data_IF_347696356175
#
_entry.id   IF_347696356175
#
_cell.length_a   1.000
_cell.length_b   1.000
_cell.length_c   1.000
_cell.angle_alpha   90.00
_cell.angle_beta   90.00
_cell.angle_gamma   90.00
#
_symmetry.space_group_name_H-M   'P 1'
#
loop_
_entity.id
_entity.type
_entity.pdbx_description
1 polymer ?
#
# COMPACT_ATOMS: atom_id res chain seq x y z
N UNK A 1 -1.85 19.65 16.94
CA UNK A 1 -0.50 18.89 16.85
C UNK A 1 -0.36 17.64 16.08
N UNK A 2 0.85 17.10 15.61
CA UNK A 2 0.74 16.22 13.64
C UNK A 2 0.91 14.60 13.86
N UNK A 3 -0.48 14.26 14.25
CA UNK A 3 -0.65 12.70 15.19
C UNK A 3 -0.30 11.82 13.64
N UNK A 4 -0.17 12.32 12.47
CA UNK A 4 0.49 11.55 11.40
C UNK A 4 1.82 11.80 11.23
N UNK A 5 2.96 10.82 10.79
CA UNK A 5 3.69 10.86 10.19
C UNK A 5 3.45 10.88 8.34
N UNK A 6 2.33 10.65 8.14
CA UNK A 6 2.14 10.80 6.70
C UNK A 6 1.96 11.79 6.24
N UNK A 7 2.59 12.17 5.14
CA UNK A 7 2.83 13.42 4.14
C UNK A 7 0.88 13.81 3.66
N UNK A 8 0.44 12.95 3.21
CA UNK A 8 -0.91 12.83 2.50
C UNK A 8 -1.61 13.66 3.91
N UNK A 9 -1.49 13.30 4.84
CA UNK A 9 -2.60 13.66 6.34
C UNK A 9 -2.11 15.49 6.70
N UNK A 10 -0.98 15.22 6.55
CA UNK A 10 -0.76 16.66 6.72
C UNK A 10 -1.19 17.71 5.60
N UNK A 11 -1.18 17.46 4.48
CA UNK A 11 -1.50 18.18 3.42
C UNK A 11 -3.16 18.53 3.37
N UNK A 12 -3.47 17.12 3.99
CA UNK A 12 -5.40 17.45 4.22
C UNK A 12 -5.91 18.08 5.18
N UNK A 13 -5.14 18.42 6.30
CA UNK A 13 -5.35 19.04 7.45
C UNK A 13 -4.84 20.70 7.06
N UNK A 14 -3.84 20.68 6.58
CA UNK A 14 -3.52 22.59 5.72
C UNK A 14 -4.40 22.64 5.01
N UNK A 15 -5.08 22.26 3.68
CA UNK A 15 -6.12 22.20 2.99
C UNK A 15 -7.26 22.23 3.68
N UNK A 16 -7.81 21.82 4.69
CA UNK A 16 -8.91 21.91 5.49
C UNK A 16 -8.61 23.34 6.76
N UNK A 17 -7.66 23.18 6.98
CA UNK A 17 -7.15 24.60 7.86
C UNK A 17 -6.99 26.32 7.12
N UNK A 18 -7.24 25.69 5.69
CA UNK A 18 -7.07 26.76 4.83
C UNK A 18 -8.61 27.28 4.95
N UNK A 19 -9.47 26.20 4.79
CA UNK A 19 -11.17 26.62 4.72
C UNK A 19 -11.95 26.53 5.62
N UNK A 20 -11.48 26.16 6.68
CA UNK A 20 -11.84 25.38 7.83
C UNK A 20 -11.02 26.07 8.79
N UNK A 21 -12.13 26.40 10.21
CA UNK A 21 -11.03 26.15 11.57
C UNK A 21 -11.63 25.57 12.73
N UNK A 22 -10.56 25.26 13.44
CA UNK A 22 -11.39 24.01 14.60
C UNK A 22 -11.60 24.75 15.69
N UNK A 23 -12.49 25.17 16.65
CA UNK A 23 -13.56 25.70 17.83
C UNK A 23 -12.24 26.00 18.79
N UNK A 24 -11.99 26.55 19.26
CA UNK A 24 -11.50 27.02 20.61
C UNK A 24 -11.92 25.90 21.64
N UNK A 25 -10.71 24.70 21.86
CA UNK A 25 -10.96 23.56 22.62
C UNK A 25 -11.60 22.25 21.75
N UNK A 26 -11.90 22.00 20.73
CA UNK A 26 -11.34 21.36 19.79
C UNK A 26 -10.25 20.37 19.61
N UNK A 27 -10.25 19.10 19.64
CA UNK A 27 -9.15 18.49 19.69
C UNK A 27 -9.14 17.86 17.92
N UNK A 28 -8.10 17.79 16.69
CA UNK A 28 -8.32 17.28 15.62
C UNK A 28 -8.90 16.26 15.93
N UNK A 29 -9.69 15.40 15.56
CA UNK A 29 -10.07 13.50 15.24
C UNK A 29 -8.91 13.83 14.05
N UNK A 30 -8.95 12.77 13.99
CA UNK A 30 -8.10 11.47 12.49
C UNK A 30 -9.02 12.19 11.68
N UNK A 31 -8.17 12.56 10.56
CA UNK A 31 -9.21 13.02 9.49
C UNK A 31 -8.96 11.52 8.52
N UNK A 32 -10.24 11.03 8.72
CA UNK A 32 -10.04 9.41 8.06
C UNK A 32 -10.34 10.64 6.26
N UNK A 33 -10.24 10.02 5.39
CA UNK A 33 -10.20 10.05 3.86
C UNK A 33 -11.60 10.62 3.27
N UNK A 34 -11.40 12.06 3.13
CA UNK A 34 -12.51 12.94 3.07
C UNK A 34 -12.78 12.67 1.66
N UNK A 35 -12.99 11.37 0.85
CA UNK A 35 -13.54 11.54 -0.81
C UNK A 35 -14.59 12.01 -1.14
N UNK A 36 -15.67 12.86 -0.64
CA UNK A 36 -16.71 13.05 -0.39
C UNK A 36 -15.72 14.69 -1.38
N UNK A 37 -15.19 15.60 -0.34
CA UNK A 37 -14.55 16.92 -0.51
C UNK A 37 -12.88 16.75 -1.33
N UNK A 38 -11.72 16.18 -1.00
CA UNK A 38 -11.18 16.44 -1.59
C UNK A 38 -10.56 14.21 -2.23
N UNK A 39 -10.24 14.59 -3.22
CA UNK A 39 -10.06 13.09 -4.05
C UNK A 39 -8.36 13.46 -4.84
N UNK A 40 -7.78 12.40 -4.14
CA UNK A 40 -5.99 12.07 -4.27
C UNK A 40 -6.38 11.43 -6.01
N UNK A 41 -5.64 11.46 -6.84
CA UNK A 41 -5.74 11.13 -8.23
C UNK A 41 -4.81 10.66 -8.35
N UNK A 42 -4.75 9.06 -8.87
CA UNK A 42 -3.75 8.36 -9.03
C UNK A 42 -3.57 8.17 -10.72
N UNK A 43 -4.70 8.53 -11.77
CA UNK A 43 -4.84 8.21 -13.06
C UNK A 43 -5.61 9.42 -13.53
N UNK A 44 -5.12 9.90 -14.66
CA UNK A 44 -5.38 10.50 -15.81
C UNK A 44 -5.49 11.80 -14.93
N UNK A 45 -4.12 12.29 -14.65
CA UNK A 45 -3.70 13.55 -13.78
C UNK A 45 -3.94 14.96 -14.93
N UNK A 46 -3.41 14.24 -16.16
CA UNK A 46 -3.32 15.89 -16.92
C UNK A 46 -4.97 16.10 -17.30
N UNK A 47 -5.95 15.36 -16.86
CA UNK A 47 -7.47 16.19 -16.92
C UNK A 47 -7.54 16.38 -15.82
N UNK A 48 -7.35 15.54 -14.91
CA UNK A 48 -8.44 15.65 -13.99
C UNK A 48 -7.35 16.44 -12.47
N UNK A 49 -5.97 17.00 -12.88
CA UNK A 49 -5.03 17.39 -11.49
C UNK A 49 -4.50 16.29 -10.68
N UNK A 50 -3.93 16.58 -9.82
CA UNK A 50 -3.24 15.74 -8.72
C UNK A 50 -4.00 15.54 -8.03
N UNK A 51 -5.03 16.45 -7.44
CA UNK A 51 -5.98 16.38 -6.46
C UNK A 51 -6.80 17.11 -6.89
N UNK A 52 -8.20 17.14 -6.29
CA UNK A 52 -9.26 17.77 -6.29
C UNK A 52 -10.13 18.08 -5.29
N UNK A 53 -10.97 19.19 -5.22
CA UNK A 53 -11.75 19.71 -3.91
C UNK A 53 -12.85 20.05 -4.65
N UNK A 54 -14.08 19.77 -3.26
CA UNK A 54 -15.78 19.82 -3.77
C UNK A 54 -15.66 21.68 -3.88
N UNK A 55 -15.89 22.36 -5.03
CA UNK A 55 -16.46 23.70 -5.72
C UNK A 55 -17.60 24.40 -4.60
N UNK A 56 -18.67 23.30 -4.07
CA UNK A 56 -19.84 23.71 -3.69
C UNK A 56 -19.48 23.59 -1.49
N UNK A 57 -20.57 25.17 -1.68
CA UNK A 57 -20.24 25.09 0.26
C UNK A 57 -20.92 24.32 0.77
N UNK A 58 -22.17 23.69 -0.17
CA UNK A 58 -22.89 22.62 1.03
C UNK A 58 -22.49 21.65 1.28
N UNK A 59 -21.54 21.37 0.47
CA UNK A 59 -20.44 20.13 0.42
C UNK A 59 -19.24 19.73 2.21
N UNK A 60 -19.25 21.17 1.99
CA UNK A 60 -17.93 21.66 3.10
C UNK A 60 -18.66 21.77 4.19
N UNK A 61 -19.51 23.08 4.30
CA UNK A 61 -20.91 22.64 5.54
C UNK A 61 -21.28 21.77 6.52
N UNK A 62 -21.60 20.64 5.56
CA UNK A 62 -21.92 19.31 5.89
C UNK A 62 -21.11 18.33 6.25
N UNK A 63 -19.50 18.71 5.76
CA UNK A 63 -18.46 18.15 6.62
C UNK A 63 -18.01 18.84 7.76
N UNK A 64 -17.88 20.31 7.62
CA UNK A 64 -17.83 20.72 9.01
C UNK A 64 -18.26 20.57 10.34
N UNK A 65 -20.01 20.44 10.07
CA UNK A 65 -21.48 20.56 10.47
C UNK A 65 -20.76 18.61 11.77
N UNK A 66 -20.78 17.85 10.41
CA UNK A 66 -20.29 15.96 10.93
C UNK A 66 -19.18 16.08 11.65
N UNK A 67 -18.27 17.17 11.71
CA UNK A 67 -16.53 17.45 12.65
C UNK A 67 -16.14 18.31 13.48
N UNK A 68 -17.72 19.16 13.49
CA UNK A 68 -17.40 20.10 14.47
C UNK A 68 -16.37 21.09 14.07
N UNK A 69 -16.72 21.57 12.87
CA UNK A 69 -15.48 22.81 12.21
C UNK A 69 -15.90 23.88 12.19
N UNK A 70 -15.80 25.15 11.79
CA UNK A 70 -16.50 26.21 11.09
C UNK A 70 -16.18 26.54 9.92
N UNK A 71 -16.47 26.92 8.95
CA UNK A 71 -16.47 27.47 7.71
C UNK A 71 -16.00 28.56 7.66
N UNK A 72 -15.15 28.88 6.88
CA UNK A 72 -14.33 30.33 6.92
C UNK A 72 -14.64 30.73 5.74
N UNK A 73 -15.39 30.73 4.96
CA UNK A 73 -15.97 30.95 3.52
C UNK A 73 -17.50 31.20 3.97
N UNK A 74 -18.03 32.13 3.20
CA UNK A 74 -19.17 32.93 3.50
C UNK A 74 -20.08 32.83 2.24
N UNK A 75 -19.44 32.62 1.06
CA UNK A 75 -20.19 32.38 -0.44
C UNK A 75 -20.05 30.78 -0.27
N UNK A 76 -21.50 31.25 -1.60
CA UNK A 76 -21.72 29.64 -2.11
C UNK A 76 -21.17 29.17 -3.00
N UNK A 77 -19.83 29.23 -3.66
CA UNK A 77 -18.72 28.71 -3.97
C UNK A 77 -17.26 28.99 -3.15
N UNK A 78 -16.91 27.65 -2.98
CA UNK A 78 -15.62 27.49 -2.36
C UNK A 78 -14.31 28.71 -2.88
N UNK A 79 -14.11 29.21 -4.32
CA UNK A 79 -12.84 29.97 -4.54
C UNK A 79 -13.45 30.84 -5.82
N UNK A 80 -14.65 31.50 -5.34
CA UNK A 80 -15.51 32.16 -6.23
C UNK A 80 -14.64 33.07 -7.09
N UNK A 81 -13.99 33.71 -7.06
CA UNK A 81 -12.65 34.73 -7.88
C UNK A 81 -11.65 33.77 -7.93
N UNK A 82 -10.20 34.76 -8.97
CA UNK A 82 -9.62 34.55 -9.36
C UNK A 82 -8.59 34.76 -7.93
N UNK A 83 -8.73 36.05 -7.07
CA UNK A 83 -8.23 36.53 -6.10
C UNK A 83 -7.93 35.43 -4.71
N UNK A 84 -9.08 34.64 -4.91
CA UNK A 84 -9.63 33.44 -3.67
C UNK A 84 -8.21 32.62 -4.37
N UNK A 85 -8.05 31.69 -5.53
CA UNK A 85 -7.30 31.08 -5.74
C UNK A 85 -5.85 31.54 -5.58
N UNK A 86 -5.60 32.65 -5.86
CA UNK A 86 -4.16 33.40 -5.76
C UNK A 86 -3.69 32.84 -4.34
N UNK A 87 -4.58 33.54 -3.05
CA UNK A 87 -4.80 33.49 -2.06
C UNK A 87 -4.67 32.11 -1.83
N UNK A 88 -4.94 31.20 -2.11
CA UNK A 88 -4.82 29.79 -1.70
C UNK A 88 -2.90 29.16 -2.42
N UNK A 89 -2.86 29.45 -3.22
CA UNK A 89 -1.95 29.69 -3.99
C UNK A 89 -0.51 29.96 -3.19
N UNK A 90 -0.61 31.44 -2.94
CA UNK A 90 0.30 31.72 -2.10
C UNK A 90 0.68 31.40 -1.01
N UNK A 91 -0.34 31.27 0.10
CA UNK A 91 -0.71 29.89 1.08
C UNK A 91 -0.12 28.90 1.43
N UNK A 92 -0.07 27.86 -0.29
CA UNK A 92 0.68 26.77 -0.32
C UNK A 92 1.98 26.66 -0.77
N UNK A 93 2.46 27.88 -0.55
CA UNK A 93 4.07 27.20 -0.56
C UNK A 93 5.05 27.34 0.57
N UNK A 94 4.01 27.47 1.58
CA UNK A 94 4.11 27.21 2.93
C UNK A 94 3.72 25.95 3.55
N UNK A 95 3.27 25.03 2.93
CA UNK A 95 2.79 23.68 3.21
C UNK A 95 3.82 22.70 2.97
N UNK A 96 2.93 21.50 3.23
CA UNK A 96 4.95 20.41 2.76
C UNK A 96 4.75 19.86 1.16
N UNK A 97 3.34 20.15 0.12
CA UNK A 97 3.40 20.18 -0.90
C UNK A 97 2.83 21.68 -1.45
N UNK A 98 3.74 22.26 -1.98
CA UNK A 98 2.79 23.61 -2.77
C UNK A 98 2.82 23.27 -4.03
N UNK A 99 1.02 23.92 -4.18
CA UNK A 99 0.50 23.87 -5.10
C UNK A 99 1.09 25.17 -6.57
N UNK A 100 1.01 24.53 -7.39
CA UNK A 100 1.43 25.15 -8.73
C UNK A 100 0.03 26.20 -9.73
N UNK A 101 -1.08 25.16 -9.47
CA UNK A 101 -2.23 25.85 -10.33
C UNK A 101 -3.52 25.19 -9.35
N UNK A 102 -4.83 25.70 -9.47
CA UNK A 102 -6.01 25.45 -9.76
C UNK A 102 -6.92 26.32 -10.95
N UNK A 103 -7.56 25.03 -11.32
CA UNK A 103 -8.31 25.02 -12.38
C UNK A 103 -9.36 24.55 -12.04
N UNK A 104 -10.67 24.79 -12.58
CA UNK A 104 -11.91 24.56 -12.61
C UNK A 104 -12.58 23.26 -13.75
N UNK A 105 -12.85 22.55 -13.47
CA UNK A 105 -12.80 21.53 -14.51
C UNK A 105 -14.24 20.77 -14.53
N UNK A 106 -14.91 20.79 -13.81
CA UNK A 106 -16.45 20.51 -13.60
C UNK A 106 -17.39 21.48 -12.36
N UNK A 107 -18.29 21.91 -13.04
CA UNK A 107 -19.11 22.88 -11.95
C UNK A 107 -19.43 22.40 -10.57
N UNK A 108 -18.59 21.23 -10.35
CA UNK A 108 -19.03 20.41 -8.84
C UNK A 108 -17.17 20.52 -8.45
N UNK A 109 -16.50 21.18 -9.10
CA UNK A 109 -15.11 20.57 -8.36
C UNK A 109 -13.46 21.49 -8.74
N UNK A 110 -12.87 21.84 -8.02
CA UNK A 110 -11.80 22.66 -8.83
C UNK A 110 -10.47 21.63 -8.51
N UNK A 111 -9.52 21.15 -9.82
CA UNK A 111 -8.53 20.35 -9.66
C UNK A 111 -7.39 21.24 -9.21
N UNK A 112 -6.63 20.63 -8.67
CA UNK A 112 -5.12 21.69 -7.87
C UNK A 112 -4.01 20.59 -8.44
N UNK A 113 -3.04 21.18 -8.95
CA UNK A 113 -1.70 20.90 -9.32
C UNK A 113 -0.63 20.90 -8.42
N UNK A 114 0.06 20.06 -7.87
CA UNK A 114 1.39 20.38 -7.15
C UNK A 114 2.45 21.11 -8.24
N UNK A 115 3.77 21.81 -7.81
CA UNK A 115 5.05 21.45 -7.40
C UNK A 115 5.22 20.26 -7.77
N UNK A 116 5.72 19.43 -8.82
CA UNK A 116 6.57 18.07 -8.23
C UNK A 116 7.70 18.05 -8.10
N UNK A 117 8.64 18.96 -8.35
CA UNK A 117 9.81 18.30 -8.30
C UNK A 117 10.03 18.48 -6.32
N UNK A 118 9.69 19.75 -5.35
CA UNK A 118 9.72 18.89 -4.17
C UNK A 118 8.80 18.09 -3.43
N UNK A 119 8.14 17.72 -4.16
CA UNK A 119 7.34 16.01 -3.65
C UNK A 119 8.14 14.67 -4.15
N UNK A 120 8.94 15.24 -5.47
CA UNK A 120 9.52 13.90 -6.02
C UNK A 120 11.27 13.70 -4.86
N UNK A 121 11.97 14.82 -4.50
CA UNK A 121 12.83 15.24 -3.57
C UNK A 121 12.62 14.30 -2.45
N UNK A 122 11.37 14.94 -1.86
CA UNK A 122 10.45 14.79 -0.43
C UNK A 122 10.53 13.06 -0.24
N UNK A 123 9.84 12.49 -1.74
CA UNK A 123 9.40 10.92 -1.50
C UNK A 123 10.74 10.23 -1.96
N UNK A 124 11.82 9.96 -2.97
CA UNK A 124 12.72 9.86 -2.95
C UNK A 124 13.42 9.76 -1.97
N UNK A 125 13.83 10.50 -0.96
CA UNK A 125 15.05 10.97 0.00
C UNK A 125 14.34 9.74 1.01
N UNK A 126 12.86 10.30 1.68
CA UNK A 126 12.27 9.47 2.55
C UNK A 126 12.15 8.35 2.03
N UNK A 127 12.18 7.12 1.00
CA UNK A 127 12.29 5.93 0.96
C UNK A 127 13.47 5.66 1.13
N UNK A 128 14.42 5.80 0.45
CA UNK A 128 15.84 5.41 0.33
C UNK A 128 16.71 5.76 1.87
N UNK A 129 16.73 6.69 2.84
CA UNK A 129 16.79 6.68 3.57
C UNK A 129 16.34 5.71 4.97
N UNK A 130 14.95 5.79 4.90
CA UNK A 130 14.22 4.82 5.24
C UNK A 130 14.30 3.32 5.16
N UNK A 131 14.53 3.07 3.75
CA UNK A 131 14.27 1.58 4.02
C UNK A 131 12.76 1.16 4.27
N UNK A 132 13.31 -0.10 4.29
CA UNK A 132 12.14 -1.41 4.98
C UNK A 132 11.16 -0.58 6.14
N UNK A 133 11.81 0.70 6.72
CA UNK A 133 10.79 1.02 7.52
C UNK A 133 10.17 2.58 7.36
N UNK A 134 10.03 2.98 5.88
CA UNK A 134 9.05 3.59 5.07
C UNK A 134 8.15 3.44 5.37
N UNK A 135 7.34 4.95 6.14
CA UNK A 135 5.79 5.09 6.11
C UNK A 135 5.85 3.95 7.59
N UNK A 136 6.47 3.71 7.86
CA UNK A 136 6.33 3.07 10.10
C UNK A 136 6.05 4.23 10.71
N UNK A 137 5.00 4.11 11.58
CA UNK A 137 5.37 4.97 13.12
C UNK A 137 6.28 5.35 13.67
N UNK A 138 7.67 6.21 13.88
CA UNK A 138 8.48 6.37 14.71
C UNK A 138 7.91 5.61 16.39
N UNK A 139 8.36 4.80 16.94
CA UNK A 139 8.15 4.87 18.26
C UNK A 139 8.13 6.14 19.33
N UNK A 140 7.16 6.92 19.13
CA UNK A 140 7.24 7.81 19.93
C UNK A 140 7.66 7.50 21.80
N UNK A 141 8.58 7.33 21.83
CA UNK A 141 9.44 7.38 23.42
C UNK A 141 9.78 8.25 24.34
N UNK A 142 9.43 9.06 23.53
CA UNK A 142 10.41 11.16 23.58
C UNK A 142 9.20 11.93 24.09
N UNK A 143 7.62 12.11 24.21
CA UNK A 143 6.52 13.07 24.42
C UNK A 143 5.99 11.87 25.00
N UNK A 144 5.45 12.13 26.44
CA UNK A 144 4.67 11.07 27.18
C UNK A 144 3.22 11.79 26.83
N UNK A 145 2.90 12.00 26.03
CA UNK A 145 1.46 12.61 26.04
C UNK A 145 0.19 11.71 25.60
N UNK A 146 0.44 10.79 24.78
CA UNK A 146 -0.52 9.73 24.34
C UNK A 146 0.15 8.36 23.58
N UNK A 147 -0.09 7.17 24.54
CA UNK A 147 0.34 5.73 24.11
C UNK A 147 -0.27 5.32 23.10
N UNK A 148 -0.01 4.61 22.33
CA UNK A 148 -0.53 3.82 20.58
C UNK A 148 -1.39 3.17 20.93
N UNK A 149 -2.78 2.82 20.15
CA UNK A 149 -4.08 1.84 20.48
C UNK A 149 -3.53 0.89 20.78
N UNK A 150 -4.04 -0.25 22.00
CA UNK A 150 -3.62 -1.42 22.13
C UNK A 150 -4.68 -2.27 21.85
N UNK A 151 -4.39 -3.70 21.06
CA UNK A 151 -5.13 -4.50 20.90
C UNK A 151 -4.36 -6.17 21.20
N UNK A 152 -5.19 -6.64 21.46
CA UNK A 152 -4.96 -8.41 21.80
C UNK A 152 -6.07 -9.03 20.22
N UNK A 153 -4.53 -9.72 19.32
CA UNK A 153 -5.16 -10.66 18.22
C UNK A 153 -5.07 -12.09 18.71
N UNK A 154 -6.18 -12.82 18.46
CA UNK A 154 -6.17 -14.19 18.73
C UNK A 154 -6.22 -14.79 17.77
N UNK A 155 -5.75 -16.36 17.20
CA UNK A 155 -6.19 -16.70 16.15
C UNK A 155 -7.03 -17.93 17.31
N UNK A 156 -7.97 -18.55 16.69
CA UNK A 156 -9.28 -19.85 16.93
C UNK A 156 -8.70 -20.99 17.09
N UNK A 157 -8.48 -21.81 17.62
CA UNK A 157 -8.04 -22.79 18.34
C UNK A 157 -7.63 -23.55 17.13
N UNK A 158 -9.16 -23.64 16.45
CA UNK A 158 -8.95 -24.77 15.37
C UNK A 158 -8.54 -24.34 14.14
N UNK A 159 -7.50 -23.51 13.60
CA UNK A 159 -6.50 -23.17 12.98
C UNK A 159 -5.12 -22.91 13.51
N UNK A 160 -4.69 -23.30 15.42
CA UNK A 160 -3.60 -23.58 15.70
C UNK A 160 -3.19 -24.88 15.56
N UNK A 161 -3.99 -25.55 14.85
CA UNK A 161 -2.73 -27.40 14.45
C UNK A 161 -1.51 -27.61 14.48
N UNK A 162 -1.16 -28.78 15.47
CA UNK A 162 0.23 -28.59 16.30
C UNK A 162 0.86 -29.42 14.56
N UNK A 163 -0.32 -29.85 14.10
CA UNK A 163 0.78 -30.39 12.45
C UNK A 163 1.33 -29.07 11.76
N UNK A 164 2.85 -30.39 11.59
CA UNK A 164 4.09 -29.27 10.90
C UNK A 164 4.10 -29.74 9.76
N UNK A 165 4.48 -28.52 8.69
CA UNK A 165 4.44 -28.97 7.65
C UNK A 165 3.20 -27.99 6.80
N UNK A 166 3.19 -28.75 4.96
CA UNK A 166 2.38 -28.25 4.07
C UNK A 166 0.82 -29.24 4.06
N UNK A 167 0.75 -29.52 5.03
CA UNK A 167 -0.59 -31.01 5.23
C UNK A 167 -1.98 -30.59 5.45
N UNK A 168 -2.15 -28.95 6.00
CA UNK A 168 -3.16 -28.29 6.17
C UNK A 168 -4.27 -27.83 5.29
N UNK A 169 -5.51 -28.04 5.75
CA UNK A 169 -6.51 -27.56 5.23
C UNK A 169 -6.54 -26.23 4.74
N UNK A 170 -6.71 -25.71 3.29
CA UNK A 170 -6.37 -24.78 2.69
C UNK A 170 -7.28 -23.71 3.33
N UNK A 171 -8.27 -23.71 4.05
CA UNK A 171 -9.07 -22.58 4.82
C UNK A 171 -8.31 -22.15 5.97
N UNK A 172 -7.75 -23.37 6.76
CA UNK A 172 -7.29 -23.27 8.15
C UNK A 172 -5.80 -22.30 7.54
N UNK A 173 -5.17 -23.10 6.39
CA UNK A 173 -3.98 -21.75 6.24
C UNK A 173 -3.91 -20.69 5.96
N UNK A 174 -5.45 -20.66 4.88
CA UNK A 174 -6.37 -19.04 4.89
C UNK A 174 -6.19 -18.25 6.36
N UNK A 175 -6.91 -18.40 7.10
CA UNK A 175 -7.33 -18.05 7.80
C UNK A 175 -5.82 -17.61 9.16
N UNK A 176 -4.77 -18.87 9.62
CA UNK A 176 -3.31 -18.46 9.55
C UNK A 176 -2.85 -17.27 9.02
N UNK A 177 -3.01 -17.31 7.97
CA UNK A 177 -2.20 -16.20 7.17
C UNK A 177 -3.17 -15.40 7.13
N UNK A 178 -4.30 -15.02 7.66
CA UNK A 178 -5.03 -13.48 7.75
C UNK A 178 -4.27 -12.98 8.73
N UNK A 179 -4.35 -13.84 10.20
CA UNK A 179 -3.97 -13.85 11.31
C UNK A 179 -2.59 -13.01 11.52
N UNK A 180 -1.24 -13.63 10.30
CA UNK A 180 0.17 -13.50 10.76
C UNK A 180 -0.15 -11.72 9.85
N UNK A 181 -1.13 -11.61 8.62
CA UNK A 181 -0.66 -10.84 8.06
C UNK A 181 -1.41 -9.34 8.75
N UNK A 182 -2.02 -9.03 9.41
CA UNK A 182 -2.58 -8.68 10.15
C UNK A 182 -1.69 -8.01 11.43
N UNK A 183 -0.84 -9.20 12.00
CA UNK A 183 0.11 -8.75 13.30
C UNK A 183 0.82 -7.89 12.35
N UNK A 184 1.40 -8.23 10.94
CA UNK A 184 2.73 -7.16 10.44
C UNK A 184 1.88 -6.15 10.08
N UNK A 185 0.89 -6.06 9.46
CA UNK A 185 0.10 -4.44 9.15
C UNK A 185 0.16 -3.86 10.75
N UNK A 186 -0.39 -4.45 11.81
CA UNK A 186 -0.83 -3.56 13.11
C UNK A 186 0.87 -3.42 13.63
N UNK A 187 1.82 -4.11 13.28
CA UNK A 187 3.37 -3.77 13.91
C UNK A 187 4.06 -2.44 12.55
N UNK A 188 3.14 -2.45 11.50
CA UNK A 188 3.79 -1.31 10.71
C UNK A 188 2.51 -0.10 11.11
N UNK A 189 1.43 -0.03 11.35
CA UNK A 189 0.64 0.88 12.03
C UNK A 189 0.72 1.51 13.41
N UNK A 190 1.93 1.36 14.10
CA UNK A 190 2.01 1.58 15.46
C UNK A 190 1.03 0.86 16.42
N UNK A 191 0.24 -0.03 16.22
CA UNK A 191 -0.46 -0.63 17.32
C UNK A 191 0.38 -1.39 18.41
N UNK A 192 -0.13 -1.61 19.68
CA UNK A 192 0.59 -2.33 20.95
C UNK A 192 0.11 -3.57 20.43
N UNK A 193 0.51 -4.48 19.97
CA UNK A 193 0.07 -5.98 20.78
C UNK A 193 0.53 -6.41 22.04
N UNK A 194 -0.88 -6.44 22.66
CA UNK A 194 -0.84 -6.97 24.22
C UNK A 194 -1.22 -8.59 23.98
N UNK A 195 -0.80 -9.32 25.03
CA UNK A 195 -1.24 -10.64 25.28
C UNK A 195 -2.40 -10.45 25.65
N UNK A 196 -3.19 -11.78 25.90
CA UNK A 196 -4.65 -12.31 26.51
C UNK A 196 -4.27 -11.47 27.77
N UNK A 197 -3.56 -11.42 28.98
CA UNK A 197 -3.22 -11.62 30.44
C UNK A 197 -3.04 -9.68 30.31
N UNK A 198 -2.26 -9.06 29.57
CA UNK A 198 -2.01 -7.76 29.47
C UNK A 198 -3.38 -6.85 29.14
N UNK A 199 -4.48 -7.33 29.43
CA UNK A 199 -5.68 -6.59 27.85
C UNK A 199 -5.87 -5.26 29.19
N UNK A 200 -5.98 -4.23 28.81
CA UNK A 200 -6.63 -2.88 29.45
C UNK A 200 -8.09 -2.98 29.16
N UNK A 201 -9.00 -1.74 29.88
CA UNK A 201 -10.26 -1.77 29.30
C UNK A 201 -10.55 -1.08 28.09
N UNK A 202 -9.23 -0.76 27.63
CA UNK A 202 -8.99 -0.01 26.21
C UNK A 202 -8.94 -0.28 25.41
N UNK A 203 -8.39 -2.02 25.64
CA UNK A 203 -8.05 -3.13 24.82
C UNK A 203 -9.10 -3.09 23.39
N UNK A 204 -9.29 -3.20 22.54
CA UNK A 204 -9.50 -3.59 21.42
C UNK A 204 -8.96 -5.20 21.18
N UNK A 205 -10.23 -6.28 21.26
CA UNK A 205 -10.21 -7.65 21.46
C UNK A 205 -10.64 -7.98 19.68
N UNK A 206 -9.67 -8.71 19.18
CA UNK A 206 -9.89 -9.27 17.88
C UNK A 206 -9.75 -10.47 17.74
N UNK A 207 -10.41 -11.33 17.52
CA UNK A 207 -10.25 -13.00 17.09
C UNK A 207 -10.90 -13.35 15.69
N UNK A 208 -9.81 -13.88 15.16
CA UNK A 208 -10.01 -14.52 13.51
C UNK A 208 -10.72 -15.62 13.80
N UNK A 209 -11.40 -16.06 13.16
CA UNK A 209 -12.78 -17.04 13.32
C UNK A 209 -12.86 -17.94 11.80
N UNK A 210 -14.27 -18.20 12.16
CA UNK A 210 -14.37 -19.34 10.67
C UNK A 210 -16.33 -18.98 10.83
N UNK A 211 -16.32 -19.17 8.97
CA UNK A 211 -17.82 -18.76 9.22
C UNK A 211 -18.96 -19.17 9.79
N UNK A 212 -18.73 -20.68 10.48
CA UNK A 212 -19.54 -22.02 10.64
C UNK A 212 -19.53 -21.83 12.32
N UNK A 213 -18.92 -20.90 12.87
CA UNK A 213 -19.12 -20.53 14.57
C UNK A 213 -20.48 -20.56 14.68
N UNK A 214 -21.83 -20.99 15.64
CA UNK A 214 -22.35 -20.02 16.09
C UNK A 214 -22.12 -18.59 16.64
N UNK A 215 -22.95 -17.50 16.23
CA UNK A 215 -23.14 -16.60 16.55
C UNK A 215 -23.44 -16.27 18.19
N UNK A 216 -22.17 -16.01 19.01
CA UNK A 216 -22.42 -16.10 20.61
C UNK A 216 -23.69 -15.53 21.06
N UNK A 217 -24.53 -15.93 21.80
CA UNK A 217 -25.82 -15.46 22.17
C UNK A 217 -25.75 -14.58 23.08
N UNK A 218 -26.16 -13.74 23.10
CA UNK A 218 -25.85 -12.41 24.27
C UNK A 218 -25.57 -12.68 25.62
N UNK A 219 -26.02 -13.34 25.99
CA UNK A 219 -26.05 -14.31 27.57
C UNK A 219 -24.70 -14.88 28.54
N UNK A 220 -23.75 -15.25 27.54
CA UNK A 220 -22.57 -15.39 27.89
C UNK A 220 -21.23 -14.97 27.50
N UNK A 221 -20.53 -14.38 29.35
CA UNK A 221 -19.71 -13.24 29.22
C UNK A 221 -19.52 -11.78 29.18
N UNK A 222 -18.91 -11.26 29.98
CA UNK A 222 -18.87 -10.00 30.37
C UNK A 222 -18.59 -8.82 29.76
N UNK A 223 -18.99 -7.94 29.73
CA UNK A 223 -18.82 -5.95 29.29
C UNK A 223 -17.66 -5.63 27.95
N UNK A 224 -16.93 -6.99 27.57
CA UNK A 224 -15.90 -6.47 26.45
C UNK A 224 -16.19 -6.36 25.41
N UNK A 225 -16.27 -5.46 24.25
CA UNK A 225 -16.53 -5.85 22.99
C UNK A 225 -15.32 -6.93 22.26
N UNK A 226 -15.48 -8.28 22.21
CA UNK A 226 -14.91 -9.22 21.22
C UNK A 226 -15.25 -8.90 19.78
N UNK A 227 -14.71 -8.57 19.26
CA UNK A 227 -14.43 -8.54 17.22
C UNK A 227 -14.39 -9.16 17.08
N UNK A 228 -15.34 -10.50 15.88
CA UNK A 228 -15.22 -11.31 15.18
C UNK A 228 -14.54 -11.11 14.03
N UNK A 229 -12.94 -11.14 13.58
CA UNK A 229 -12.64 -11.27 12.00
C UNK A 229 -13.02 -12.60 11.61
N UNK A 230 -13.86 -12.17 10.88
CA UNK A 230 -14.39 -13.92 9.92
C UNK A 230 -13.56 -13.82 8.43
N UNK A 231 -12.73 -15.24 8.53
CA UNK A 231 -12.54 -15.94 7.45
C UNK A 231 -13.05 -16.64 6.68
N UNK A 232 -13.54 -16.31 5.44
CA UNK A 232 -14.32 -17.19 4.38
C UNK A 232 -13.90 -18.15 3.52
N UNK A 233 -14.55 -19.13 3.51
CA UNK A 233 -14.07 -20.55 2.49
C UNK A 233 -13.04 -20.33 1.88
N UNK A 234 -12.41 -21.50 1.65
CA UNK A 234 -11.83 -22.00 0.17
C UNK A 234 -12.39 -22.27 -0.85
N UNK A 235 -12.43 -22.48 -2.02
CA UNK A 235 -13.44 -22.65 -3.11
C UNK A 235 -13.05 -23.57 -4.06
N UNK A 236 -13.41 -24.74 -4.42
CA UNK A 236 -13.12 -24.79 -6.01
C UNK A 236 -13.40 -24.14 -6.81
N UNK A 237 -12.87 -24.03 -8.53
CA UNK A 237 -13.17 -22.83 -8.88
C UNK A 237 -14.83 -23.66 -10.21
N UNK A 238 -14.67 -24.62 -10.20
CA UNK A 238 -15.87 -25.03 -11.03
C UNK A 238 -16.93 -25.44 -10.26
N UNK A 239 -17.22 -25.91 -9.41
CA UNK A 239 -18.11 -26.67 -8.01
C UNK A 239 -18.64 -25.61 -7.22
N UNK A 240 -17.64 -24.59 -7.36
CA UNK A 240 -17.60 -23.52 -6.18
C UNK A 240 -17.81 -24.52 -4.50
N UNK A 241 -17.80 -25.62 -4.70
CA UNK A 241 -17.35 -26.12 -2.78
C UNK A 241 -16.43 -26.07 -2.17
N UNK A 242 -16.21 -26.55 -0.88
CA UNK A 242 -14.91 -26.12 -0.31
C UNK A 242 -13.56 -27.04 -0.99
N UNK A 243 -12.34 -26.33 -1.01
CA UNK A 243 -11.40 -26.77 -1.34
C UNK A 243 -10.88 -27.98 -0.71
N UNK A 244 -10.75 -29.20 -1.98
CA UNK A 244 -9.97 -30.31 -0.85
C UNK A 244 -8.77 -30.63 -0.85
N UNK A 245 -8.04 -29.56 -1.33
CA UNK A 245 -6.52 -29.53 -1.57
C UNK A 245 -5.68 -29.26 0.04
N UNK A 246 -4.70 -29.27 -0.14
CA UNK A 246 -3.64 -29.25 1.45
C UNK A 246 -2.83 -28.17 1.01
N UNK A 247 -2.21 -27.51 1.83
CA UNK A 247 -1.43 -26.02 1.26
C UNK A 247 -0.66 -26.54 0.57
N UNK A 248 0.64 -27.57 0.68
CA UNK A 248 1.36 -28.20 0.33
C UNK A 248 1.22 -28.54 -1.31
N UNK A 249 0.09 -29.51 -1.41
CA UNK A 249 -0.42 -29.56 -3.08
C UNK A 249 -0.49 -28.04 -3.60
N UNK A 250 -1.49 -27.26 -3.24
CA UNK A 250 -1.75 -26.19 -3.50
C UNK A 250 -0.51 -25.23 -4.24
N UNK A 251 0.52 -25.05 -3.20
CA UNK A 251 2.21 -24.40 -3.30
C UNK A 251 2.65 -25.25 -4.33
N UNK A 252 2.58 -26.66 -4.43
CA UNK A 252 3.37 -26.73 -5.35
C UNK A 252 3.04 -27.08 -6.96
N UNK A 253 1.39 -26.88 -6.81
CA UNK A 253 0.51 -26.60 -7.89
C UNK A 253 1.25 -25.04 -8.32
N UNK A 254 1.25 -24.15 -7.76
CA UNK A 254 1.46 -22.79 -8.13
C UNK A 254 2.90 -22.58 -8.52
N UNK A 255 4.08 -23.09 -7.68
CA UNK A 255 4.74 -23.35 -8.02
C UNK A 255 5.55 -23.28 -9.25
N UNK A 256 4.70 -24.36 -10.16
CA UNK A 256 4.78 -24.90 -11.23
C UNK A 256 4.12 -24.46 -12.59
N UNK A 257 2.76 -23.38 -12.01
CA UNK A 257 2.15 -22.68 -13.22
C UNK A 257 3.22 -21.91 -13.52
N UNK A 258 3.68 -21.03 -12.34
CA UNK A 258 4.69 -19.84 -11.87
C UNK A 258 6.21 -20.50 -12.41
N UNK A 259 6.54 -21.69 -12.92
CA UNK A 259 8.16 -21.82 -13.43
C UNK A 259 7.44 -22.18 -15.24
N UNK A 260 5.92 -22.49 -15.56
CA UNK A 260 5.66 -22.82 -16.75
C UNK A 260 5.37 -21.51 -17.61
N UNK A 261 5.15 -20.41 -16.76
CA UNK A 261 4.72 -18.90 -17.36
C UNK A 261 6.39 -18.49 -17.71
N UNK A 262 6.98 -18.51 -16.44
CA UNK A 262 8.41 -17.98 -16.80
C UNK A 262 9.27 -18.69 -17.87
N UNK A 263 9.06 -19.95 -17.75
CA UNK A 263 9.36 -21.09 -19.15
C UNK A 263 9.14 -20.16 -20.83
N UNK A 264 7.99 -20.12 -20.54
CA UNK A 264 7.03 -19.55 -21.87
C UNK A 264 7.37 -18.23 -22.03
N UNK A 265 7.94 -17.02 -21.47
CA UNK A 265 8.37 -16.03 -22.18
C UNK A 265 9.61 -15.90 -21.91
N UNK A 266 10.75 -16.58 -20.96
CA UNK A 266 12.17 -16.56 -21.59
C UNK A 266 13.00 -17.91 -21.77
N UNK A 267 12.18 -18.42 -22.15
CA UNK A 267 12.60 -20.40 -23.00
C UNK A 267 12.89 -20.82 -21.85
N UNK A 268 13.69 -21.91 -22.18
CA UNK A 268 13.89 -23.06 -21.49
C UNK A 268 15.72 -22.69 -21.43
N UNK A 269 16.01 -21.73 -20.47
CA UNK A 269 17.09 -21.06 -19.24
C UNK A 269 17.70 -21.37 -18.39
N UNK A 270 18.20 -22.39 -17.79
CA UNK A 270 19.16 -22.25 -16.64
C UNK A 270 18.55 -22.32 -15.16
N UNK A 271 17.03 -22.33 -15.35
CA UNK A 271 16.14 -22.10 -14.18
C UNK A 271 16.75 -23.28 -12.99
N UNK A 272 16.89 -24.73 -13.26
CA UNK A 272 17.49 -26.07 -12.70
C UNK A 272 18.97 -25.46 -13.08
N UNK A 273 19.83 -24.73 -13.20
CA UNK A 273 21.12 -24.86 -12.81
C UNK A 273 21.82 -24.28 -11.43
N UNK A 274 20.66 -23.53 -10.62
CA UNK A 274 21.56 -22.63 -9.71
C UNK A 274 21.31 -23.52 -8.21
N UNK A 275 22.05 -23.13 -7.34
CA UNK A 275 21.52 -23.82 -6.02
C UNK A 275 20.77 -23.29 -5.04
N UNK A 276 19.84 -22.62 -5.93
CA UNK A 276 19.09 -22.43 -4.95
C UNK A 276 17.44 -22.59 -5.27
N UNK A 277 17.08 -23.31 -6.37
CA UNK A 277 16.21 -23.23 -7.36
C UNK A 277 15.10 -24.03 -6.42
N UNK A 278 14.91 -25.04 -5.92
CA UNK A 278 13.98 -25.67 -4.80
C UNK A 278 13.14 -24.38 -3.66
N UNK A 279 13.84 -23.22 -2.97
CA UNK A 279 13.85 -22.55 -2.62
C UNK A 279 13.05 -21.62 -2.81
N UNK A 280 13.58 -21.38 -4.33
CA UNK A 280 13.16 -20.25 -5.62
C UNK A 280 11.70 -20.42 -5.07
N UNK A 281 11.48 -21.93 -6.25
CA UNK A 281 10.02 -22.59 -6.23
C UNK A 281 8.94 -22.72 -4.99
N UNK A 282 9.51 -22.42 -4.35
CA UNK A 282 8.71 -22.59 -2.42
C UNK A 282 8.52 -21.12 -2.29
N UNK A 283 8.87 -20.19 -2.69
CA UNK A 283 8.86 -18.88 -2.54
C UNK A 283 7.53 -18.38 -3.42
N UNK A 284 8.17 -19.08 -4.72
CA UNK A 284 6.59 -18.44 -5.82
C UNK A 284 5.86 -19.11 -5.81
N UNK A 285 5.52 -20.16 -5.07
CA UNK A 285 4.68 -20.90 -5.11
C UNK A 285 3.62 -20.55 -3.52
N UNK A 286 4.72 -19.88 -2.49
CA UNK A 286 3.77 -19.20 -1.58
C UNK A 286 3.41 -18.35 -1.84
N UNK A 287 4.27 -17.48 -2.10
CA UNK A 287 3.73 -15.94 -2.83
C UNK A 287 2.72 -16.44 -3.76
N UNK A 288 2.60 -16.81 -5.00
CA UNK A 288 1.48 -16.94 -5.38
C UNK A 288 0.00 -17.45 -4.90
N UNK A 289 0.37 -18.57 -4.41
CA UNK A 289 -0.95 -18.74 -2.73
C UNK A 289 -1.48 -17.83 -2.18
N UNK A 290 -0.79 -16.64 -1.68
CA UNK A 290 -0.76 -15.71 -0.55
C UNK A 290 -1.96 -14.84 -1.58
N UNK A 291 -1.14 -14.56 -2.39
CA UNK A 291 -2.06 -13.87 -3.92
C UNK A 291 -3.13 -14.11 -3.91
N UNK A 292 -3.49 -15.21 -4.24
CA UNK A 292 -4.64 -15.88 -5.10
C UNK A 292 -5.83 -16.23 -3.40
N UNK A 293 -5.13 -16.15 -2.66
CA UNK A 293 -6.03 -16.12 -1.46
C UNK A 293 -6.57 -14.73 -0.85
N UNK A 294 -5.77 -13.95 -0.99
CA UNK A 294 -5.83 -12.44 -0.31
C UNK A 294 -7.04 -11.35 -1.73
N UNK A 295 -6.41 -11.65 -2.85
CA UNK A 295 -7.16 -10.71 -4.01
C UNK A 295 -8.62 -10.35 -3.74
N UNK A 296 -9.34 -11.11 -2.86
CA UNK A 296 -10.97 -10.93 -2.49
C UNK A 296 -10.89 -10.67 -1.08
N UNK A 297 -11.90 -10.38 -0.67
CA UNK A 297 -11.87 -9.72 0.30
C UNK A 297 -11.77 -10.76 1.79
N UNK A 298 -11.22 -10.89 2.71
CA UNK A 298 -10.87 -12.10 3.81
C UNK A 298 -12.26 -12.65 4.36
N UNK A 299 -13.47 -12.10 4.33
CA UNK A 299 -14.67 -12.20 4.78
C UNK A 299 -15.68 -13.32 3.60
N UNK A 300 -15.16 -13.27 2.76
CA UNK A 300 -15.26 -13.49 1.34
C UNK A 300 -14.83 -15.04 0.56
N UNK A 301 -15.64 -15.65 0.47
CA UNK A 301 -14.81 -16.92 -0.48
C UNK A 301 -13.73 -16.62 -1.50
N UNK A 302 -12.06 -17.26 -1.08
CA UNK A 302 -11.45 -17.00 -1.72
C UNK A 302 -11.75 -18.51 -3.12
N UNK A 303 -11.49 -18.67 -4.32
CA UNK A 303 -11.04 -19.47 -5.07
C UNK A 303 -9.79 -19.80 -5.25
N UNK A 304 -9.95 -20.87 -5.68
CA UNK A 304 -8.09 -21.26 -6.10
C UNK A 304 -8.07 -21.64 -7.39
N UNK A 305 -6.69 -21.73 -8.17
CA UNK A 305 -6.11 -21.17 -9.66
C UNK A 305 -5.72 -22.74 -9.80
N UNK A 306 -6.57 -23.49 -10.38
CA UNK A 306 -6.23 -24.64 -10.94
C UNK A 306 -6.81 -25.37 -12.66
N UNK A 307 -6.51 -25.94 -13.12
CA UNK A 307 -6.52 -26.32 -14.65
C UNK A 307 -7.32 -25.74 -14.97
N UNK A 308 -6.53 -24.37 -15.23
CA UNK A 308 -6.74 -23.37 -16.51
C UNK A 308 -7.77 -21.95 -16.11
N UNK A 309 -8.62 -22.40 -14.53
CA UNK A 309 -9.71 -21.62 -13.64
C UNK A 309 -9.11 -21.11 -12.90
N UNK A 310 -10.10 -19.94 -12.81
CA UNK A 310 -9.53 -18.52 -12.02
C UNK A 310 -8.26 -17.55 -12.33
N UNK A 311 -7.76 -16.98 -11.96
CA UNK A 311 -6.94 -15.21 -12.14
C UNK A 311 -5.33 -15.59 -11.56
N UNK A 312 -4.75 -16.27 -11.98
CA UNK A 312 -2.78 -16.08 -12.09
C UNK A 312 -2.45 -14.91 -12.51
N UNK A 313 -3.08 -13.71 -13.24
CA UNK A 313 -2.66 -12.97 -13.80
C UNK A 313 -2.26 -11.85 -12.51
N UNK A 314 -2.40 -11.50 -11.50
CA UNK A 314 -2.09 -10.44 -9.89
C UNK A 314 -0.80 -11.37 -9.76
N UNK A 315 -0.71 -12.67 -9.43
CA UNK A 315 0.44 -13.05 -8.67
C UNK A 315 1.88 -13.33 -9.33
N UNK A 316 1.42 -13.27 -11.04
CA UNK A 316 2.62 -13.61 -12.14
C UNK A 316 3.20 -12.22 -12.43
N UNK A 317 2.45 -11.39 -12.44
CA UNK A 317 2.40 -9.98 -12.59
C UNK A 317 3.42 -9.43 -11.23
N UNK A 318 3.27 -9.78 -10.21
CA UNK A 318 3.85 -8.85 -9.23
C UNK A 318 5.25 -9.62 -9.02
N UNK A 319 5.13 -11.55 -9.10
CA UNK A 319 6.31 -11.68 -9.06
C UNK A 319 7.56 -11.37 -10.03
N UNK A 320 6.86 -11.37 -11.28
CA UNK A 320 7.89 -11.37 -12.44
C UNK A 320 8.41 -9.58 -12.65
N UNK A 321 7.65 -8.57 -12.03
CA UNK A 321 7.79 -7.49 -11.87
C UNK A 321 9.24 -7.40 -10.74
N UNK A 322 9.20 -7.86 -9.65
CA UNK A 322 10.26 -8.15 -8.50
C UNK A 322 11.54 -8.52 -9.36
N UNK A 323 11.52 -9.54 -9.73
CA UNK A 323 12.76 -10.51 -10.49
C UNK A 323 12.87 -9.52 -11.61
N UNK A 324 12.37 -8.34 -12.31
CA UNK A 324 12.87 -7.25 -13.02
C UNK A 324 13.86 -6.64 -13.05
N UNK A 325 13.08 -5.78 -11.47
CA UNK A 325 13.50 -4.92 -10.84
C UNK A 325 14.88 -5.05 -10.15
N UNK A 326 14.89 -6.41 -9.71
CA UNK A 326 16.48 -6.88 -9.33
C UNK A 326 17.37 -6.88 -10.44
N UNK A 327 17.04 -7.73 -11.03
CA UNK A 327 17.77 -7.87 -12.84
C UNK A 327 18.27 -6.71 -12.97
N UNK A 328 17.53 -5.68 -13.14
CA UNK A 328 17.88 -4.21 -13.90
C UNK A 328 18.89 -3.47 -12.85
N UNK A 329 18.38 -3.70 -11.57
CA UNK A 329 19.97 -3.29 -10.77
C UNK A 329 20.56 -3.96 -10.63
N UNK A 330 21.12 -5.26 -10.75
CA UNK A 330 22.29 -5.88 -10.76
C UNK A 330 23.12 -5.60 -12.38
N UNK A 331 22.52 -5.79 -13.51
CA UNK A 331 22.98 -5.05 -14.63
C UNK A 331 23.33 -3.97 -14.33
N UNK A 332 23.01 -2.92 -13.80
CA UNK A 332 23.29 -1.50 -13.70
C UNK A 332 24.51 -1.30 -12.44
N UNK A 333 24.78 -2.68 -11.83
CA UNK A 333 26.20 -2.81 -10.68
C UNK A 333 27.15 -3.54 -11.12
N UNK A 334 26.52 -4.49 -12.32
CA UNK A 334 27.58 -4.98 -12.95
C UNK A 334 28.54 -3.94 -14.43
N UNK A 335 27.44 -3.11 -14.50
CA UNK A 335 28.11 -2.41 -16.02
C UNK A 335 28.84 -1.18 -15.12
N UNK A 336 28.63 -0.49 -13.79
CA UNK A 336 29.42 0.00 -12.67
C UNK A 336 31.08 -1.20 -12.63
N UNK A 337 31.23 -2.03 -12.07
CA UNK A 337 32.26 -3.16 -12.13
C UNK A 337 33.00 -2.94 -12.87
N UNK A 338 32.29 -3.29 -14.19
CA UNK A 338 32.81 -3.23 -15.32
C UNK A 338 33.54 -2.15 -16.14
N UNK A 339 33.35 -1.07 -15.42
CA UNK A 339 33.63 0.14 -15.54
C UNK A 339 32.94 1.06 -16.64
N UNK A 340 31.97 0.81 -17.48
CA UNK A 340 31.24 0.85 -17.96
C UNK A 340 30.08 2.36 -17.39
N UNK A 341 29.96 2.18 -16.59
CA UNK A 341 29.73 3.67 -16.09
C UNK A 341 29.86 3.81 -14.20
N UNK A 342 29.71 4.97 -14.43
CA UNK A 342 30.37 5.86 -12.80
C UNK A 342 29.39 5.02 -11.96
N UNK A 343 29.99 4.82 -10.58
CA UNK A 343 29.34 4.88 -9.10
C UNK A 343 28.49 5.86 -9.03
N UNK A 344 27.13 5.68 -9.00
CA UNK A 344 25.91 6.35 -8.47
C UNK A 344 26.52 7.38 -7.68
N UNK A 345 26.43 8.48 -8.05
CA UNK A 345 26.21 9.91 -7.39
C UNK A 345 25.63 9.70 -6.07
N UNK A 346 25.69 10.27 -4.99
CA UNK A 346 24.94 10.88 -3.78
C UNK A 346 23.60 11.62 -4.15
N UNK A 347 22.53 11.28 -3.84
CA UNK A 347 21.17 11.52 -4.31
C UNK A 347 21.10 13.29 -4.11
N UNK A 348 21.64 14.19 -3.23
CA UNK A 348 22.06 15.15 -2.94
C UNK A 348 22.51 15.99 -4.37
N UNK A 349 22.78 15.66 -5.12
CA UNK A 349 24.06 15.76 -6.27
C UNK A 349 23.34 15.31 -7.45
N UNK A 350 21.87 14.49 -7.50
CA UNK A 350 21.28 14.26 -9.13
C UNK A 350 20.41 15.41 -9.06
N UNK A 351 20.12 16.04 -9.85
CA UNK A 351 18.92 16.64 -10.17
C UNK A 351 17.36 15.61 -10.90
N UNK A 352 16.72 15.64 -10.18
CA UNK A 352 15.35 15.35 -9.80
C UNK A 352 14.17 15.99 -11.17
N UNK A 353 14.90 16.68 -11.12
CA UNK A 353 13.56 17.73 -12.19
C UNK A 353 13.25 16.80 -13.11
N UNK A 354 14.70 16.10 -13.85
CA UNK A 354 14.45 15.32 -14.79
C UNK A 354 13.19 14.03 -14.84
N UNK A 355 12.44 13.67 -13.59
CA UNK A 355 11.48 13.01 -13.27
C UNK A 355 10.34 13.47 -13.61
N UNK A 356 9.74 14.20 -14.32
CA UNK A 356 8.51 14.98 -13.71
C UNK A 356 7.36 14.71 -15.23
N UNK A 357 7.87 13.57 -15.82
CA UNK A 357 7.11 13.19 -17.13
C UNK A 357 5.57 12.68 -15.79
N UNK A 358 4.48 11.97 -16.67
CA UNK A 358 2.89 10.89 -15.88
C UNK A 358 3.59 10.06 -15.67
N UNK A 359 4.55 9.21 -15.90
CA UNK A 359 5.09 8.04 -15.97
C UNK A 359 5.49 7.59 -14.41
N UNK A 360 6.57 8.94 -14.55
CA UNK A 360 7.56 8.89 -13.19
C UNK A 360 6.60 9.62 -12.61
N UNK A 361 5.72 10.73 -12.34
CA UNK A 361 4.51 10.88 -11.64
C UNK A 361 3.79 10.47 -10.89
N UNK A 362 2.89 9.45 -11.86
CA UNK A 362 2.11 8.01 -11.52
C UNK A 362 2.93 7.26 -10.06
N UNK A 363 4.40 7.02 -10.68
CA UNK A 363 5.11 6.08 -9.74
C UNK A 363 5.21 6.58 -8.54
N UNK A 364 5.69 7.94 -8.43
CA UNK A 364 5.79 9.27 -7.31
C UNK A 364 4.90 9.02 -6.01
N UNK A 365 3.97 10.10 -7.31
CA UNK A 365 3.09 10.34 -6.39
C UNK A 365 1.80 9.21 -6.23
N UNK A 366 1.78 8.68 -6.79
CA UNK A 366 0.05 8.01 -7.17
C UNK A 366 0.64 6.60 -6.38
N UNK A 367 1.86 6.34 -5.94
CA UNK A 367 1.76 4.73 -5.54
C UNK A 367 3.15 5.22 -4.39
N UNK A 368 4.06 5.52 -4.27
CA UNK A 368 5.23 5.23 -3.71
C UNK A 368 4.76 6.18 -2.17
N UNK A 369 4.66 7.64 -2.69
CA UNK A 369 3.81 8.23 -1.73
C UNK A 369 2.51 7.95 -0.76
N UNK A 370 1.65 7.51 -1.55
CA UNK A 370 0.44 6.59 -0.74
C UNK A 370 0.69 5.46 0.18
N UNK A 371 2.01 4.65 -0.64
CA UNK A 371 2.04 3.56 0.39
C UNK A 371 1.91 3.61 1.81
N UNK A 372 2.05 4.28 2.98
CA UNK A 372 1.71 4.60 4.16
C UNK A 372 0.45 4.64 4.30
N UNK A 373 -0.67 5.16 3.66
CA UNK A 373 -1.85 5.28 3.70
C UNK A 373 -2.67 4.47 3.41
N UNK A 374 -1.94 3.52 2.32
CA UNK A 374 -2.78 2.37 1.94
C UNK A 374 -2.58 1.20 2.98
N UNK A 375 -1.31 1.19 3.72
CA UNK A 375 -1.23 0.36 5.00
C UNK A 375 -2.77 0.77 5.79
N UNK A 376 -2.50 2.15 6.22
CA UNK A 376 -3.44 2.33 7.21
C UNK A 376 -4.90 2.21 6.91
N UNK A 377 -5.28 2.41 6.15
CA UNK A 377 -6.48 2.04 5.11
C UNK A 377 -7.24 0.64 5.19
N UNK A 378 -5.70 -0.22 5.56
CA UNK A 378 -6.58 -1.88 5.57
C UNK A 378 -6.97 -2.13 7.01
N UNK A 379 -6.66 -0.85 8.12
CA UNK A 379 -6.95 -1.52 9.00
C UNK A 379 -7.82 -0.34 10.14
N UNK A 380 -8.89 0.28 8.93
CA UNK A 380 -9.72 1.51 9.18
C UNK A 380 -10.89 0.98 10.33
N UNK A 381 -11.39 -0.14 10.01
CA UNK A 381 -12.28 -1.26 10.07
C UNK A 381 -12.32 -2.39 11.03
N UNK A 382 -11.12 -2.43 11.45
CA UNK A 382 -10.45 -3.19 12.71
C UNK A 382 -11.62 -3.77 13.78
N UNK A 383 -12.33 -2.86 14.16
CA UNK A 383 -13.56 -2.76 15.60
C UNK A 383 -14.90 -3.39 15.19
N UNK A 384 -14.72 -3.36 13.34
CA UNK A 384 -16.02 -3.99 13.06
C UNK A 384 -15.75 -5.48 12.63
N UNK A 385 -15.05 -5.88 12.50
CA UNK A 385 -13.73 -7.44 12.09
C UNK A 385 -13.27 -7.35 11.27
N UNK A 386 -13.13 -6.32 10.38
CA UNK A 386 -12.93 -5.78 9.02
C UNK A 386 -11.18 -5.43 8.56
N UNK A 387 -10.47 -6.11 7.75
CA UNK A 387 -8.79 -5.91 7.40
C UNK A 387 -8.97 -6.04 6.25
N UNK A 388 -8.74 -4.77 5.05
CA UNK A 388 -8.63 -4.79 3.93
C UNK A 388 -7.81 -4.80 3.29
N UNK A 389 -7.27 -6.10 3.71
CA UNK A 389 -6.03 -6.84 3.03
C UNK A 389 -5.77 -7.27 1.49
N UNK A 390 -7.16 -7.42 0.49
CA UNK A 390 -7.28 -7.46 -1.04
C UNK A 390 -7.02 -5.59 -1.60
N UNK A 391 -7.20 -4.98 -0.29
CA UNK A 391 -6.89 -3.13 -1.12
C UNK A 391 -5.44 -3.38 -1.37
N UNK A 392 -4.49 -3.96 -0.38
CA UNK A 392 -2.94 -3.97 -0.52
C UNK A 392 -2.14 -4.81 -1.28
N UNK A 393 -3.19 -6.23 -1.81
CA UNK A 393 -3.05 -6.95 -2.74
C UNK A 393 -3.40 -6.34 -3.96
N UNK A 394 -4.18 -5.45 -4.42
CA UNK A 394 -4.24 -4.56 -5.44
C UNK A 394 -3.55 -3.51 -5.79
N UNK A 395 -2.88 -2.95 -4.67
CA UNK A 395 -2.15 -2.09 -4.67
C UNK A 395 -0.81 -2.93 -5.31
N UNK A 396 -0.74 -3.85 -4.55
CA UNK A 396 0.94 -4.24 -5.25
C UNK A 396 0.87 -4.65 -7.01
N UNK A 397 -0.57 -5.46 -6.52
CA UNK A 397 -0.71 -5.72 -8.72
C UNK A 397 -0.48 -4.56 -9.08
N UNK A 398 -1.23 -3.07 -9.04
CA UNK A 398 -1.46 -2.25 -9.80
C UNK A 398 -0.33 -1.70 -10.18
N UNK A 399 1.01 -1.23 -8.86
CA UNK A 399 2.20 -0.94 -8.59
C UNK A 399 3.40 -1.84 -9.93
N UNK A 400 3.49 -3.40 -9.63
CA UNK A 400 4.11 -3.83 -10.54
C UNK A 400 3.60 -3.80 -12.43
N UNK A 401 1.89 -3.67 -12.14
CA UNK A 401 1.79 -3.48 -13.74
C UNK A 401 2.17 -2.05 -14.18
N UNK A 402 2.04 -0.83 -13.14
CA UNK A 402 2.54 0.60 -13.73
C UNK A 402 3.80 0.40 -13.68
N UNK A 403 5.19 -0.29 -13.21
CA UNK A 403 6.19 -0.36 -13.01
C UNK A 403 6.59 -1.21 -14.37
N UNK A 404 5.69 -2.22 -15.03
CA UNK A 404 5.76 -2.81 -15.90
C UNK A 404 5.81 -1.48 -17.58
N UNK A 405 4.73 -1.00 -17.30
CA UNK A 405 4.35 0.26 -18.30
C UNK A 405 5.95 1.03 -18.49
N UNK A 406 6.02 1.34 -17.12
CA UNK A 406 7.09 2.22 -16.95
C UNK A 406 8.65 1.97 -17.98
N UNK A 407 9.03 0.68 -17.49
CA UNK A 407 10.63 -0.41 -17.88
C UNK A 407 10.03 -0.30 -19.33
N UNK A 408 8.63 -0.55 -20.04
CA UNK A 408 8.92 -0.59 -20.90
C UNK A 408 8.78 0.59 -22.08
N UNK A 409 8.19 1.45 -21.55
CA UNK A 409 8.04 3.09 -22.13
C UNK A 409 9.90 4.11 -21.92
N UNK A 410 10.04 3.67 -21.24
CA UNK A 410 11.71 4.49 -21.16
C UNK A 410 12.34 3.35 -20.45
N UNK A 411 13.09 3.79 -21.44
CA UNK A 411 14.84 3.47 -21.25
C UNK A 411 15.61 3.71 -20.09
N UNK A 412 15.80 2.77 -18.97
CA UNK A 412 16.40 3.11 -18.21
C UNK A 412 18.08 2.95 -18.07
N UNK A 413 18.50 1.87 -18.18
CA UNK A 413 19.97 1.71 -18.85
C UNK A 413 20.19 2.38 -20.42
N UNK A 414 21.15 3.63 -20.29
CA UNK A 414 21.16 4.37 -21.74
C UNK A 414 22.64 4.37 -21.74
N UNK A 415 22.93 4.48 -23.26
CA UNK A 415 24.20 4.34 -23.48
C UNK A 415 25.15 5.72 -22.54
N UNK A 416 26.27 5.62 -22.63
CA UNK A 416 26.89 6.21 -21.63
C UNK A 416 27.62 7.48 -22.48
N UNK A 417 27.30 8.53 -22.72
CA UNK A 417 26.96 10.08 -22.49
C UNK A 417 26.60 10.96 -22.19
N UNK A 418 27.58 11.93 -21.32
CA UNK A 418 27.59 12.81 -20.48
C UNK A 418 26.16 13.55 -20.41
N UNK A 419 25.52 13.49 -21.47
CA UNK A 419 24.29 14.51 -21.21
C UNK A 419 22.89 13.33 -20.93
N UNK A 420 23.26 12.55 -20.82
CA UNK A 420 22.51 11.04 -20.65
C UNK A 420 22.83 10.76 -19.35
N UNK A 421 23.84 10.79 -18.38
CA UNK A 421 23.67 10.19 -17.26
C UNK A 421 22.91 10.57 -15.75
N UNK A 422 22.71 11.86 -16.17
CA UNK A 422 21.90 12.59 -14.90
C UNK A 422 20.07 12.06 -14.93
N UNK A 423 19.92 12.06 -16.37
CA UNK A 423 18.41 10.99 -16.19
C UNK A 423 18.75 9.52 -15.88
N UNK A 424 20.17 8.82 -16.63
CA UNK A 424 19.56 7.14 -15.95
C UNK A 424 20.23 7.53 -14.64
N UNK A 425 20.95 8.24 -13.87
CA UNK A 425 21.24 8.32 -12.29
C UNK A 425 19.69 8.56 -11.83
N UNK A 426 18.76 9.22 -11.93
CA UNK A 426 17.36 9.71 -11.36
C UNK A 426 16.54 8.50 -11.36
N UNK A 427 16.60 7.86 -13.09
CA UNK A 427 15.43 6.48 -13.61
C UNK A 427 16.42 5.33 -11.86
N UNK A 428 17.39 5.39 -12.00
CA UNK A 428 17.76 4.03 -10.97
C UNK A 428 17.37 4.61 -9.67
N UNK A 429 18.02 5.72 -8.99
CA UNK A 429 17.50 6.42 -7.72
C UNK A 429 15.68 6.33 -7.46
N UNK A 430 15.07 6.12 -8.87
CA UNK A 430 13.44 5.82 -8.65
C UNK A 430 12.89 4.22 -8.75
N UNK A 431 14.04 3.61 -9.12
CA UNK A 431 13.72 2.19 -9.73
C UNK A 431 14.01 1.60 -8.05
N UNK A 432 15.41 1.85 -7.42
CA UNK A 432 15.13 1.48 -6.26
C UNK A 432 14.71 2.14 -5.29
N UNK A 433 14.11 3.43 -5.19
CA UNK A 433 12.12 3.59 -4.44
C UNK A 433 11.40 2.45 -4.65
N UNK A 434 11.14 2.03 -5.79
CA UNK A 434 10.24 1.17 -6.20
C UNK A 434 10.42 0.36 -5.99
N UNK A 435 11.62 -0.71 -5.35
CA UNK A 435 12.11 -1.49 -5.18
C UNK A 435 11.73 -1.72 -3.79
N UNK A 436 11.98 -0.85 -2.82
CA UNK A 436 11.82 -0.78 -1.46
C UNK A 436 10.56 -0.55 -1.27
N UNK A 437 9.70 -0.03 -1.84
CA UNK A 437 8.12 -0.37 -1.40
C UNK A 437 7.31 -1.29 -2.01
N UNK A 438 8.04 -2.19 -2.88
CA UNK A 438 7.39 -3.31 -3.20
C UNK A 438 7.79 -4.35 -2.04
N UNK A 439 8.99 -4.17 -1.70
CA UNK A 439 9.33 -5.28 -1.08
C UNK A 439 8.62 -4.83 0.35
N UNK A 440 8.86 -3.66 1.01
CA UNK A 440 7.82 -3.46 2.07
C UNK A 440 6.25 -3.71 1.91
N UNK A 441 6.08 -3.61 0.71
CA UNK A 441 4.32 -4.24 0.76
C UNK A 441 4.02 -5.31 0.49
N UNK A 442 5.42 -6.40 0.50
CA UNK A 442 5.22 -7.78 0.28
C UNK A 442 5.42 -8.29 1.41
N UNK A 443 6.41 -7.66 1.98
CA UNK A 443 6.67 -8.52 3.26
C UNK A 443 5.66 -7.97 4.27
N UNK A 444 4.36 -6.94 4.18
CA UNK A 444 3.43 -7.17 4.90
C UNK A 444 2.53 -8.28 4.99
N UNK A 445 2.34 -9.11 3.44
CA UNK A 445 2.08 -9.57 3.07
C UNK A 445 2.51 -11.36 3.45
N UNK A 446 3.72 -11.27 3.59
CA UNK A 446 4.52 -12.47 4.62
C UNK A 446 4.89 -12.94 3.10
N UNK A 447 5.36 -12.23 1.96
CA UNK A 447 5.74 -12.97 0.87
C UNK A 447 7.59 -12.37 0.84
N UNK A 448 8.25 -12.93 0.54
CA UNK A 448 9.52 -12.67 0.31
C UNK A 448 9.79 -12.10 -0.88
N UNK A 449 10.62 -11.03 -1.70
CA UNK A 449 10.95 -10.49 -2.64
C UNK A 449 11.51 -11.61 -3.66
N UNK A 450 11.40 -11.36 -5.10
CA UNK A 450 12.17 -12.66 -5.54
C UNK A 450 13.13 -11.78 -6.33
N UNK A 451 13.99 -12.50 -6.34
CA UNK A 451 15.27 -11.98 -6.87
C UNK A 451 16.05 -12.32 -8.21
N UNK A 452 15.47 -13.17 -9.11
CA UNK A 452 15.01 -13.75 -10.62
C UNK A 452 14.25 -14.66 -10.66
N UNK A 453 13.59 -15.06 -12.09
CA UNK A 453 12.89 -15.39 -12.24
C UNK A 453 13.20 -15.80 -14.00
#
# INVERSE_FOLDING_TARGET
MDMSQNPLTKLTHQLINHFASYPEDSYAARATRYGELIRYQNENLVDCGDLSIAASKINWECFCQKHGLQLRILTEQLLPDEKSKEDLLEQSKQWIFPLQSVKKVHRERFALRFHRAPIIINVLNSILTKGESYGKHSNLEDDGTILPPSLCLTLNERFSDLEVGNTKELHKFRAKQLYLIVCRLLAYANWRLVEPQNQTDDTLVVSVECNNLPRRTSIDLPEKKIVRMVCGPVLEPTKKTAATLTSGSYMALRSNDMLLIAMHRHGVRDCAKRNNFESLMERLGHAAVIVDLFEVRHSTGATVVRNGLGSSKGANYILYNSARLETLLRTFSAQVDAGVYEPLPPIEKIDLSVLEDELDWQLIYGYLLTFPEVVESTLIHLDQGLCAVHLLVRYIVDLASLFSRYYRNKQILVQQRTNLMPVLYARIYLVKAVREVLNAALALLGIQPVDYM
#
